data_IF_187107669739
#
_entry.id   IF_187107669739
#
_cell.length_a   1.000
_cell.length_b   1.000
_cell.length_c   1.000
_cell.angle_alpha   90.00
_cell.angle_beta   90.00
_cell.angle_gamma   90.00
#
_symmetry.space_group_name_H-M   'P 1'
#
loop_
_entity.id
_entity.type
_entity.pdbx_description
1 polymer ?
#
# COMPACT_ATOMS: atom_id res chain seq x y z
N UNK A 1 23.18 -14.87 -82.31
CA UNK A 1 23.42 -14.23 -81.36
C UNK A 1 22.33 -13.62 -79.94
N UNK A 2 22.81 -13.85 -79.37
CA UNK A 2 21.62 -13.97 -77.76
C UNK A 2 22.26 -13.31 -76.92
N UNK A 3 22.02 -12.00 -76.74
CA UNK A 3 22.79 -11.48 -75.86
C UNK A 3 22.01 -10.32 -74.94
N UNK A 4 20.66 -10.37 -74.47
CA UNK A 4 19.79 -9.16 -74.08
C UNK A 4 18.93 -9.43 -72.90
N UNK A 5 18.40 -10.46 -72.75
CA UNK A 5 17.71 -10.95 -71.68
C UNK A 5 18.00 -10.73 -70.02
N UNK A 6 19.26 -10.74 -69.61
CA UNK A 6 20.04 -10.74 -68.26
C UNK A 6 20.05 -9.78 -67.71
N UNK A 7 19.70 -8.42 -68.06
CA UNK A 7 19.94 -6.88 -67.51
C UNK A 7 18.26 -6.54 -66.90
N UNK A 8 17.40 -7.34 -67.38
CA UNK A 8 16.34 -6.58 -66.82
C UNK A 8 15.94 -7.57 -65.85
N UNK A 9 16.78 -8.34 -65.65
CA UNK A 9 16.04 -9.19 -63.99
C UNK A 9 17.13 -8.63 -63.11
N UNK A 10 18.22 -8.26 -63.06
CA UNK A 10 18.42 -7.80 -62.21
C UNK A 10 18.44 -6.48 -61.78
N UNK A 11 17.17 -5.69 -62.62
CA UNK A 11 17.47 -3.95 -62.42
C UNK A 11 15.56 -4.44 -61.12
N UNK A 12 15.00 -5.16 -61.20
CA UNK A 12 13.82 -5.65 -60.84
C UNK A 12 13.52 -6.07 -59.19
N UNK A 13 14.84 -6.44 -59.07
CA UNK A 13 15.05 -7.17 -58.03
C UNK A 13 15.70 -6.14 -56.76
N UNK A 14 16.49 -4.73 -57.86
CA UNK A 14 17.38 -3.92 -56.49
C UNK A 14 16.00 -3.37 -56.44
N UNK A 15 15.14 -2.54 -57.18
CA UNK A 15 13.96 -1.79 -57.24
C UNK A 15 12.88 -2.32 -56.17
N UNK A 16 12.89 -3.65 -55.95
CA UNK A 16 11.92 -4.42 -54.47
C UNK A 16 12.61 -3.61 -52.80
N UNK A 17 14.14 -3.66 -53.33
CA UNK A 17 15.18 -3.70 -52.05
C UNK A 17 15.00 -2.07 -51.06
N UNK A 18 14.14 -1.22 -52.18
CA UNK A 18 14.24 0.57 -52.13
C UNK A 18 13.11 0.99 -51.43
N UNK A 19 11.46 -0.18 -51.84
CA UNK A 19 10.51 0.60 -51.22
C UNK A 19 9.59 0.31 -50.07
N UNK A 20 10.89 0.17 -49.38
CA UNK A 20 10.51 0.31 -47.84
C UNK A 20 9.76 1.64 -47.09
N UNK A 21 8.34 1.99 -47.41
CA UNK A 21 8.31 2.96 -46.45
C UNK A 21 8.41 3.17 -45.28
N UNK A 22 8.15 4.31 -44.45
CA UNK A 22 8.30 4.47 -43.01
C UNK A 22 7.14 3.72 -42.38
N UNK A 23 7.52 2.35 -42.35
CA UNK A 23 7.41 1.41 -41.73
C UNK A 23 8.45 0.57 -41.04
N UNK A 24 8.75 1.02 -39.92
CA UNK A 24 9.01 0.55 -38.57
C UNK A 24 9.69 -1.35 -39.15
N UNK A 25 10.58 -1.82 -39.31
CA UNK A 25 10.85 -3.12 -39.90
C UNK A 25 10.80 -4.42 -38.23
N UNK A 26 10.27 -5.16 -38.27
CA UNK A 26 10.62 -6.43 -36.97
C UNK A 26 11.34 -5.73 -36.26
N UNK A 27 12.86 -5.44 -35.81
CA UNK A 27 13.34 -5.14 -35.20
C UNK A 27 12.44 -3.60 -34.42
N UNK A 28 12.52 -2.94 -34.54
CA UNK A 28 12.00 -1.53 -34.13
C UNK A 28 10.09 -1.53 -33.56
N UNK A 29 9.60 -2.99 -34.17
CA UNK A 29 8.14 -3.01 -33.29
C UNK A 29 8.46 -4.04 -31.92
N UNK A 30 9.93 -4.64 -32.07
CA UNK A 30 9.98 -5.44 -30.90
C UNK A 30 10.35 -4.27 -29.67
N UNK A 31 11.64 -3.30 -30.14
CA UNK A 31 11.87 -1.96 -29.34
C UNK A 31 10.83 -1.59 -28.97
N UNK A 32 9.99 -1.05 -29.69
CA UNK A 32 8.50 -0.55 -29.19
C UNK A 32 7.90 -1.22 -28.38
N UNK A 33 7.41 -2.38 -28.63
CA UNK A 33 6.47 -3.07 -27.63
C UNK A 33 7.43 -3.55 -26.13
N UNK A 34 8.68 -2.87 -26.38
CA UNK A 34 9.46 -3.46 -25.21
C UNK A 34 9.59 -2.18 -24.46
N UNK A 35 9.90 -1.28 -24.84
CA UNK A 35 9.69 0.11 -24.46
C UNK A 35 8.49 0.65 -24.04
N UNK A 36 7.48 0.40 -24.82
CA UNK A 36 5.83 0.54 -24.31
C UNK A 36 5.59 0.97 -22.57
N UNK A 37 5.23 2.22 -21.99
CA UNK A 37 5.11 2.16 -20.52
C UNK A 37 3.58 1.22 -20.03
N UNK A 38 4.09 0.76 -18.95
CA UNK A 38 3.25 0.00 -18.53
C UNK A 38 1.97 0.57 -18.09
N UNK A 39 0.86 -0.42 -17.86
CA UNK A 39 -0.35 0.69 -17.89
C UNK A 39 -0.57 1.01 -16.41
N UNK A 40 -0.84 2.10 -16.01
CA UNK A 40 -0.50 2.31 -14.49
C UNK A 40 -1.75 2.18 -13.76
N UNK A 41 -1.88 1.48 -12.75
CA UNK A 41 -3.30 1.38 -12.04
C UNK A 41 -3.53 2.68 -11.35
N UNK A 42 -4.73 2.77 -10.69
CA UNK A 42 -5.08 3.93 -9.81
C UNK A 42 -4.43 3.65 -9.08
N UNK A 43 -3.86 4.94 -7.68
CA UNK A 43 -3.29 4.47 -6.63
C UNK A 43 -4.43 3.80 -5.55
N UNK A 44 -4.05 3.02 -4.87
CA UNK A 44 -4.44 2.35 -4.16
C UNK A 44 -5.31 3.62 -2.95
N UNK A 45 -6.72 3.78 -2.11
CA UNK A 45 -7.43 3.96 -1.67
C UNK A 45 -7.18 3.56 -0.21
N UNK A 46 -6.40 4.25 0.25
CA UNK A 46 -6.48 3.92 1.92
C UNK A 46 -7.39 4.20 2.58
N UNK A 47 -7.92 3.80 3.18
CA UNK A 47 -8.52 3.76 4.67
C UNK A 47 -7.62 3.89 5.38
N UNK A 48 -8.10 4.53 6.56
CA UNK A 48 -7.72 4.99 7.63
C UNK A 48 -8.32 3.33 8.43
N UNK A 49 -7.17 2.61 8.84
CA UNK A 49 -7.79 1.76 9.96
C UNK A 49 -8.74 1.75 10.78
N UNK A 50 -9.61 1.04 10.85
CA UNK A 50 -11.15 1.19 11.80
C UNK A 50 -10.45 0.55 13.25
N UNK A 51 -9.66 0.17 13.13
CA UNK A 51 -8.79 0.44 14.79
C UNK A 51 -7.50 0.30 14.85
N UNK A 52 -7.03 0.42 15.68
CA UNK A 52 -5.51 1.44 16.33
C UNK A 52 -5.24 0.70 17.49
N UNK A 53 -4.02 -0.34 17.85
CA UNK A 53 -3.04 -0.94 18.45
C UNK A 53 -2.85 0.72 19.32
N UNK A 54 -2.98 0.24 21.06
CA UNK A 54 -2.49 0.68 21.78
C UNK A 54 -1.39 -0.03 22.68
N UNK A 55 -0.07 0.37 22.74
CA UNK A 55 0.71 -0.38 23.31
C UNK A 55 0.78 -0.94 25.03
N UNK A 56 1.23 -1.88 25.36
CA UNK A 56 0.79 -1.87 26.76
C UNK A 56 1.33 -0.49 27.54
N UNK A 57 0.55 -0.27 28.87
CA UNK A 57 1.30 0.76 29.39
C UNK A 57 1.04 1.22 30.74
N UNK A 58 1.59 1.84 31.90
CA UNK A 58 1.38 1.94 33.48
C UNK A 58 0.01 3.45 33.17
N UNK A 59 -0.98 3.42 33.46
CA UNK A 59 -1.62 4.82 33.83
C UNK A 59 -2.14 4.90 35.19
N UNK A 60 -1.80 6.22 36.13
CA UNK A 60 -2.50 6.60 36.67
C UNK A 60 -4.06 6.13 37.39
N UNK A 61 -4.34 5.64 38.26
CA UNK A 61 -5.53 5.17 38.93
C UNK A 61 -5.98 5.47 40.25
N UNK A 62 -7.35 5.91 40.70
CA UNK A 62 -7.79 6.22 41.67
C UNK A 62 -7.34 4.72 42.88
N UNK A 63 -6.74 5.54 43.75
CA UNK A 63 -6.18 4.48 44.86
C UNK A 63 -5.02 3.46 44.27
N UNK A 64 -4.14 3.92 43.44
CA UNK A 64 -3.25 3.33 42.96
C UNK A 64 -2.16 4.22 42.71
N UNK A 65 -1.45 4.83 43.86
CA UNK A 65 0.04 5.65 43.94
C UNK A 65 0.85 5.43 42.78
N UNK A 66 1.38 3.89 42.29
CA UNK A 66 2.18 3.50 41.43
C UNK A 66 1.22 3.67 40.17
N UNK A 67 -0.05 3.75 40.21
CA UNK A 67 -0.60 3.09 38.31
C UNK A 67 -0.94 2.25 38.52
N UNK A 68 -1.81 1.50 37.51
CA UNK A 68 -2.28 0.17 37.57
C UNK A 68 -1.19 0.12 35.86
N UNK A 69 -0.89 -1.60 35.58
CA UNK A 69 -0.47 -2.07 34.09
C UNK A 69 -1.84 -2.21 33.67
N UNK A 70 -1.26 -1.99 32.31
CA UNK A 70 -2.46 -1.85 30.78
C UNK A 70 -1.88 -2.43 30.04
N UNK A 71 -2.39 -4.03 29.65
CA UNK A 71 -1.67 -4.41 28.65
C UNK A 71 -2.41 -4.11 27.43
N UNK A 72 -1.46 -4.35 26.28
CA UNK A 72 -1.69 -3.55 24.62
C UNK A 72 -2.81 -4.16 24.05
N UNK A 73 -4.29 -3.47 23.59
CA UNK A 73 -5.05 -3.76 23.51
C UNK A 73 -5.55 -3.22 21.82
N UNK A 74 -6.73 -3.10 21.07
CA UNK A 74 -7.07 -2.88 20.14
C UNK A 74 -7.85 -1.76 20.60
N UNK A 75 -8.32 -0.83 19.91
CA UNK A 75 -9.82 0.60 20.01
C UNK A 75 -10.01 0.73 18.55
N UNK A 76 -11.26 0.85 18.71
CA UNK A 76 -12.10 0.88 17.32
C UNK A 76 -12.31 2.46 17.63
N UNK A 77 -11.75 3.08 16.11
CA UNK A 77 -12.09 4.44 15.96
C UNK A 77 -13.63 4.89 15.56
N UNK A 78 -14.09 6.08 16.31
CA UNK A 78 -15.47 6.01 16.08
C UNK A 78 -15.56 7.47 14.97
N UNK A 79 -16.81 7.65 14.76
CA UNK A 79 -16.93 8.61 13.55
C UNK A 79 -16.85 9.96 13.67
N UNK A 80 -16.65 10.55 15.15
CA UNK A 80 -16.20 11.51 15.86
C UNK A 80 -15.25 11.74 16.10
N UNK A 81 -14.18 10.72 15.86
CA UNK A 81 -12.71 11.29 15.90
C UNK A 81 -12.38 10.25 17.32
N UNK A 82 -13.49 10.24 18.43
CA UNK A 82 -12.96 9.07 19.45
C UNK A 82 -12.89 7.75 19.19
N UNK A 83 -12.76 7.16 20.60
CA UNK A 83 -12.25 5.67 20.61
C UNK A 83 -12.94 4.72 21.08
N UNK A 84 -13.21 4.20 20.66
CA UNK A 84 -14.49 2.84 22.00
C UNK A 84 -12.95 2.27 21.89
N UNK A 85 -12.90 1.95 24.15
CA UNK A 85 -12.26 1.01 24.68
C UNK A 85 -12.63 -0.18 24.94
N UNK A 86 -12.46 -1.27 24.53
CA UNK A 86 -13.13 -2.02 25.07
C UNK A 86 -12.78 -2.56 26.87
N UNK A 87 -13.21 -3.51 27.66
CA UNK A 87 -13.06 -3.44 29.25
C UNK A 87 -11.93 -4.01 28.84
N UNK A 88 -10.48 -3.39 29.96
CA UNK A 88 -9.34 -3.55 30.18
C UNK A 88 -9.06 -4.45 31.41
N UNK A 89 -8.49 -5.57 31.24
CA UNK A 89 -8.07 -6.31 32.26
C UNK A 89 -6.94 -5.79 33.02
N UNK A 90 -6.85 -5.00 34.05
CA UNK A 90 -5.43 -4.38 34.65
C UNK A 90 -4.67 -4.77 35.75
N UNK A 91 -3.27 -4.79 36.04
CA UNK A 91 -2.89 -5.14 37.12
C UNK A 91 -1.99 -3.90 38.01
N UNK A 92 -2.52 -4.24 39.57
CA UNK A 92 -1.85 -3.09 40.53
C UNK A 92 -0.36 -3.18 40.47
N UNK A 93 0.71 -2.29 41.11
CA UNK A 93 1.97 -2.37 41.22
C UNK A 93 2.45 -3.84 42.13
N UNK A 94 1.48 -4.18 42.62
CA UNK A 94 2.12 -5.52 43.72
C UNK A 94 1.59 -6.89 42.61
N UNK A 95 0.81 -6.48 41.67
CA UNK A 95 0.43 -7.76 40.64
C UNK A 95 -0.86 -8.02 40.79
N UNK A 96 -1.83 -7.33 41.84
CA UNK A 96 -3.37 -7.31 42.28
C UNK A 96 -3.89 -7.25 40.95
N UNK A 97 -4.89 -7.74 40.74
CA UNK A 97 -5.89 -8.12 39.52
C UNK A 97 -7.40 -6.77 39.41
N UNK A 98 -7.38 -6.53 38.24
CA UNK A 98 -8.07 -5.66 38.38
C UNK A 98 -8.87 -5.33 37.17
N UNK A 99 -10.07 -4.81 36.96
CA UNK A 99 -10.82 -4.33 35.61
C UNK A 99 -11.29 -2.76 35.47
N UNK A 100 -10.74 -2.05 34.11
CA UNK A 100 -11.44 -0.77 33.49
C UNK A 100 -12.15 -0.78 33.19
N UNK A 101 -13.61 -0.47 33.19
CA UNK A 101 -14.54 -0.38 32.06
C UNK A 101 -14.50 0.10 31.11
N UNK A 102 -14.95 -0.47 29.80
CA UNK A 102 -14.99 0.03 28.98
C UNK A 102 -15.79 1.58 27.96
N UNK A 103 -15.49 1.81 27.07
CA UNK A 103 -16.56 2.86 26.50
C UNK A 103 -15.78 4.10 26.06
N UNK A 104 -16.50 4.93 25.21
CA UNK A 104 -15.97 5.99 24.66
C UNK A 104 -15.22 6.86 25.07
N UNK A 105 -13.85 7.16 25.09
CA UNK A 105 -12.70 7.78 25.24
C UNK A 105 -12.09 9.02 24.10
N UNK A 106 -11.24 10.16 24.60
CA UNK A 106 -10.09 11.17 23.89
C UNK A 106 -9.61 9.68 23.24
N UNK A 107 -8.16 10.16 22.15
CA UNK A 107 -7.43 9.21 21.50
C UNK A 107 -6.38 9.17 22.75
N UNK A 108 -5.49 8.46 22.94
CA UNK A 108 -4.58 7.81 23.60
C UNK A 108 -3.91 8.64 24.16
N UNK A 109 -3.38 8.85 23.43
CA UNK A 109 -1.96 10.33 24.05
C UNK A 109 -2.69 11.52 24.84
N UNK A 110 -3.87 11.60 24.96
CA UNK A 110 -4.70 12.51 25.98
C UNK A 110 -5.24 12.41 26.80
N UNK A 111 -5.06 10.90 27.34
CA UNK A 111 -5.80 10.28 28.32
C UNK A 111 -4.88 10.08 29.63
N UNK A 112 -5.64 10.47 30.90
CA UNK A 112 -5.17 10.31 32.38
C UNK A 112 -4.91 9.14 33.23
N UNK A 113 -6.12 7.84 32.48
CA UNK A 113 -6.42 6.51 32.86
C UNK A 113 -6.48 5.89 31.77
N UNK A 114 -6.90 4.18 32.05
CA UNK A 114 -7.04 3.18 31.28
C UNK A 114 -7.64 3.66 30.24
#
# INVERSE_FOLDING_TARGET
MRRGAALLAGGLLLVQAGAGGPASGPAERIIRDSTRPLPQAPPPQVREPESVWVPDRWVPAPGAPRGVFVPGHWERRLPDGQRYVPPLPTTGSHGEPGMAPGGVRPVPERREGP
#
